data_IF_754180192748
#
_entry.id   IF_754180192748
#
_cell.length_a   1.000
_cell.length_b   1.000
_cell.length_c   1.000
_cell.angle_alpha   90.00
_cell.angle_beta   90.00
_cell.angle_gamma   90.00
#
_symmetry.space_group_name_H-M   'P 1'
#
loop_
_entity.id
_entity.type
_entity.pdbx_description
1 polymer ?
#
# COMPACT_ATOMS: atom_id res chain seq x y z
N UNK A 1 -20.54 6.72 15.81
CA UNK A 1 -19.48 7.55 15.35
C UNK A 1 -19.15 6.87 13.82
N UNK A 2 -18.79 7.71 13.17
CA UNK A 2 -18.56 6.92 11.31
C UNK A 2 -17.33 6.99 11.72
N UNK A 3 -16.71 6.01 11.10
CA UNK A 3 -15.27 6.25 10.44
C UNK A 3 -14.72 6.60 9.47
N UNK A 4 -14.40 7.66 9.14
CA UNK A 4 -13.79 7.95 7.48
C UNK A 4 -12.59 6.64 7.53
N UNK A 5 -13.07 6.05 6.08
CA UNK A 5 -12.24 5.55 5.24
C UNK A 5 -11.70 5.42 3.91
N UNK A 6 -10.63 5.65 3.73
CA UNK A 6 -10.14 6.64 2.65
C UNK A 6 -9.53 5.50 2.08
N UNK A 7 -9.17 5.77 0.59
CA UNK A 7 -8.45 5.54 -0.42
C UNK A 7 -6.84 5.76 -0.68
N UNK A 8 -6.06 4.90 -0.11
CA UNK A 8 -4.62 5.05 0.00
C UNK A 8 -3.70 4.32 -1.55
N UNK A 9 -2.60 4.83 -2.15
CA UNK A 9 -2.34 4.23 -2.62
C UNK A 9 -0.90 4.03 -2.72
N UNK A 10 -0.75 2.97 -2.66
CA UNK A 10 0.92 2.16 -1.88
C UNK A 10 1.48 1.85 -3.24
N UNK A 11 2.76 2.36 -3.40
CA UNK A 11 3.60 1.89 -3.88
C UNK A 11 5.00 1.47 -3.48
N UNK A 12 5.73 0.11 -3.92
CA UNK A 12 6.94 -0.46 -3.40
C UNK A 12 7.29 -1.30 -4.54
N UNK A 13 8.84 -1.68 -3.61
CA UNK A 13 10.13 -1.97 -4.22
C UNK A 13 9.34 -3.55 -3.86
N UNK A 14 9.65 -4.58 -4.88
CA UNK A 14 8.92 -5.59 -4.73
C UNK A 14 10.24 -6.86 -4.48
N UNK A 15 10.56 -7.69 -3.98
CA UNK A 15 11.88 -8.61 -4.24
C UNK A 15 13.46 -8.50 -4.39
N UNK A 16 13.04 -6.81 -3.41
CA UNK A 16 14.92 -6.49 -3.28
C UNK A 16 15.32 -5.93 -4.82
N UNK A 17 14.11 -5.39 -5.94
CA UNK A 17 14.60 -6.00 -7.12
C UNK A 17 14.31 -4.12 -7.32
N UNK A 18 15.08 -3.13 -7.75
CA UNK A 18 14.82 -1.74 -7.34
C UNK A 18 14.02 -0.95 -9.16
N UNK A 19 14.22 -2.35 -9.72
CA UNK A 19 13.39 -1.94 -10.61
C UNK A 19 11.84 -2.19 -11.07
N UNK A 20 11.75 -3.14 -10.19
CA UNK A 20 10.30 -3.69 -10.01
C UNK A 20 9.72 -2.71 -8.83
N UNK A 21 9.05 -2.06 -9.38
CA UNK A 21 7.58 -2.06 -8.34
C UNK A 21 6.39 -2.61 -8.78
N UNK A 22 5.30 -2.31 -7.55
CA UNK A 22 4.29 -2.51 -7.71
C UNK A 22 3.20 -1.76 -6.78
N UNK A 23 1.97 -1.26 -7.35
CA UNK A 23 1.02 -0.38 -6.58
C UNK A 23 -0.17 -1.15 -6.43
N UNK A 24 -0.43 -0.85 -4.99
CA UNK A 24 -1.84 -1.40 -4.72
C UNK A 24 -2.38 -0.13 -4.19
N UNK A 25 -3.84 -0.15 -4.44
CA UNK A 25 -5.04 0.39 -3.40
C UNK A 25 -5.33 -0.21 -2.43
N UNK A 26 -5.23 0.62 -1.39
CA UNK A 26 -6.08 -0.37 0.05
C UNK A 26 -7.24 1.02 0.74
N UNK A 27 -7.77 0.39 1.30
CA UNK A 27 -8.78 1.28 1.87
C UNK A 27 -8.77 1.53 3.62
N UNK A 28 -8.19 2.56 4.27
CA UNK A 28 -8.21 2.54 5.66
C UNK A 28 -8.17 3.88 5.94
N UNK A 29 -8.63 3.86 7.04
CA UNK A 29 -8.39 5.12 7.94
C UNK A 29 -7.28 6.10 8.80
N UNK A 30 -6.10 4.90 9.06
CA UNK A 30 -5.02 5.66 8.65
C UNK A 30 -3.79 5.27 8.13
N UNK A 31 -2.39 6.19 7.90
CA UNK A 31 -1.44 5.79 7.10
C UNK A 31 -0.84 4.37 7.45
N UNK A 32 -0.82 4.13 8.77
CA UNK A 32 -0.36 2.86 9.45
C UNK A 32 -0.94 1.89 8.69
N UNK A 33 -2.77 1.57 8.56
CA UNK A 33 -3.20 0.70 8.48
C UNK A 33 -2.72 0.72 7.14
N UNK A 34 -2.98 1.33 6.10
CA UNK A 34 -2.96 1.42 5.08
C UNK A 34 -1.65 0.42 4.29
N UNK A 35 -0.62 0.92 5.22
CA UNK A 35 1.11 0.68 5.03
C UNK A 35 0.65 -0.83 5.22
N UNK A 36 -0.18 -1.37 6.33
CA UNK A 36 0.28 -2.88 6.80
C UNK A 36 -0.66 -3.60 5.92
N UNK A 37 -1.67 -3.00 5.28
CA UNK A 37 -2.82 -3.47 4.14
C UNK A 37 -1.87 -3.99 3.01
N UNK A 38 -1.41 -2.49 2.58
CA UNK A 38 -0.57 -2.74 1.39
C UNK A 38 0.15 -3.84 1.71
N UNK A 39 1.31 -4.05 2.59
CA UNK A 39 2.28 -5.30 2.15
C UNK A 39 1.74 -6.32 2.33
N UNK A 40 0.27 -6.90 2.99
CA UNK A 40 -0.39 -8.00 2.53
C UNK A 40 -0.69 -8.20 1.58
N UNK A 41 -1.44 -7.21 0.77
CA UNK A 41 -2.04 -7.42 -0.84
C UNK A 41 -0.37 -8.01 -1.79
N UNK A 42 0.16 -7.24 -1.36
CA UNK A 42 1.48 -7.09 -2.13
C UNK A 42 2.22 -8.54 -2.00
N UNK A 43 2.16 -8.92 -0.96
CA UNK A 43 2.65 -10.70 -0.47
C UNK A 43 1.60 -11.48 -1.03
N UNK A 44 0.20 -11.39 -1.00
CA UNK A 44 -0.30 -12.27 -1.58
C UNK A 44 -0.51 -12.14 -2.60
N UNK A 45 0.10 -11.29 -3.35
CA UNK A 45 0.24 -11.38 -4.74
C UNK A 45 1.51 -12.01 -5.21
N UNK A 46 2.31 -12.51 -4.31
CA UNK A 46 3.09 -13.02 -5.04
C UNK A 46 4.83 -12.29 -4.47
N UNK A 47 4.90 -11.31 -3.89
CA UNK A 47 5.90 -10.17 -3.31
C UNK A 47 6.74 -11.70 -2.44
N UNK A 48 8.11 -11.43 -2.41
CA UNK A 48 8.78 -12.27 -0.98
C UNK A 48 8.71 -10.90 -0.44
N UNK A 49 9.32 -9.93 -0.82
CA UNK A 49 9.90 -8.38 -0.41
C UNK A 49 9.59 -7.41 -0.47
N UNK A 50 9.07 -6.67 0.26
CA UNK A 50 8.90 -5.02 0.15
C UNK A 50 9.31 -4.35 1.13
N UNK A 51 10.08 -3.41 0.19
CA UNK A 51 10.61 -2.42 0.41
C UNK A 51 10.09 -1.00 0.34
N UNK A 52 11.09 0.33 0.78
CA UNK A 52 10.78 1.60 0.28
C UNK A 52 9.32 1.57 -0.52
N UNK A 53 8.29 1.42 0.79
CA UNK A 53 6.81 1.84 -0.12
C UNK A 53 6.66 3.24 0.46
N UNK A 54 5.56 3.57 -0.32
CA UNK A 54 5.45 5.24 -0.62
C UNK A 54 3.85 4.97 -0.06
N UNK A 55 3.39 5.81 0.52
CA UNK A 55 1.89 6.04 0.65
C UNK A 55 1.32 7.13 0.43
N UNK A 56 0.53 7.03 -0.42
CA UNK A 56 -0.27 8.20 -0.69
C UNK A 56 -1.82 8.26 -0.50
N UNK A 57 -2.46 9.09 -0.20
CA UNK A 57 -3.55 9.05 0.24
C UNK A 57 -4.11 9.57 -0.73
N UNK A 58 -5.45 9.18 -1.71
CA UNK A 58 -6.26 9.25 -2.65
C UNK A 58 -7.35 10.09 -2.18
N UNK A 59 -7.10 11.49 -2.51
CA UNK A 59 -8.88 12.42 -2.32
C UNK A 59 -9.41 12.66 -3.76
N UNK A 60 -10.29 11.81 -3.43
CA UNK A 60 -11.23 12.18 -4.40
C UNK A 60 -11.80 13.15 -4.44
N UNK A 61 -12.25 14.26 -5.41
CA UNK A 61 -12.98 14.88 -5.10
C UNK A 61 -14.62 15.04 -6.05
#
# INVERSE_FOLDING_TARGET
MRKHIRKWKATAEINMDASRHKTVEVKANTERKARILAEEKLKKDGAFYVTNMRIEEITAK
#
